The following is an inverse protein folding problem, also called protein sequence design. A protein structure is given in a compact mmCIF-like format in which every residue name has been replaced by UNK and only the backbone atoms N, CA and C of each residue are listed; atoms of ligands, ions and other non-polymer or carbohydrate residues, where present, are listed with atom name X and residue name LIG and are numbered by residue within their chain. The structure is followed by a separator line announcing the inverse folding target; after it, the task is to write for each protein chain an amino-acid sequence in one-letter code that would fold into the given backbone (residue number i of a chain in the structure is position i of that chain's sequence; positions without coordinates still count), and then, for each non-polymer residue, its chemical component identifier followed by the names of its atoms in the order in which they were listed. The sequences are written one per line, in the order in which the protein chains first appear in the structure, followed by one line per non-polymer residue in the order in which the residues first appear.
data_IF_944874370540
#
_entry.id   IF_944874370540
#
_cell.length_a   1.000
_cell.length_b   1.000
_cell.length_c   1.000
_cell.angle_alpha   90.00
_cell.angle_beta   90.00
_cell.angle_gamma   90.00
#
_symmetry.space_group_name_H-M   'P 1'
#
loop_
_entity.id
_entity.type
_entity.pdbx_description
1 polymer ?
#
# COMPACT_ATOMS: atom_id res chain seq x y z
N UNK A 1 -9.74 -5.25 -17.73
CA UNK A 1 -8.79 -5.91 -18.84
C UNK A 1 -9.75 -6.90 -19.54
N UNK A 2 -9.89 -8.05 -19.02
CA UNK A 2 -10.83 -9.19 -20.26
C UNK A 2 -11.70 -8.48 -20.47
N UNK A 3 -13.04 -7.94 -19.94
CA UNK A 3 -14.09 -8.33 -20.59
C UNK A 3 -14.10 -6.56 -21.62
N UNK A 4 -13.12 -5.78 -22.28
CA UNK A 4 -12.82 -4.83 -22.58
C UNK A 4 -11.93 -5.78 -23.74
N UNK A 5 -11.14 -6.59 -23.68
CA UNK A 5 -10.35 -7.45 -24.67
C UNK A 5 -11.69 -7.92 -25.92
N UNK A 6 -12.25 -8.86 -24.91
CA UNK A 6 -13.92 -9.60 -25.71
C UNK A 6 -14.52 -8.67 -26.16
N UNK A 7 -15.10 -7.46 -25.81
CA UNK A 7 -15.90 -6.74 -26.39
C UNK A 7 -15.34 -5.31 -27.38
N UNK A 8 -14.41 -5.22 -27.23
CA UNK A 8 -13.86 -3.69 -28.31
C UNK A 8 -12.80 -4.87 -29.33
N UNK A 9 -12.45 -6.03 -28.95
CA UNK A 9 -10.97 -6.88 -30.38
C UNK A 9 -11.78 -8.05 -30.36
N UNK A 10 -12.99 -8.61 -29.34
CA UNK A 10 -13.65 -10.24 -30.02
C UNK A 10 -12.49 -10.79 -29.82
N UNK A 11 -11.38 -10.69 -28.72
CA UNK A 11 -10.52 -11.72 -28.09
C UNK A 11 -10.41 -11.60 -26.82
N UNK A 12 -10.02 -13.56 -26.39
CA UNK A 12 -10.39 -13.99 -25.24
C UNK A 12 -8.45 -13.73 -24.92
N UNK A 13 -9.26 -13.56 -23.52
CA UNK A 13 -7.69 -12.74 -22.29
C UNK A 13 -8.34 -13.67 -21.05
N UNK A 14 -7.28 -13.86 -20.47
CA UNK A 14 -7.59 -14.50 -19.26
C UNK A 14 -6.83 -13.59 -18.07
N UNK A 15 -7.01 -12.86 -17.00
CA UNK A 15 -6.80 -12.20 -16.11
C UNK A 15 -5.96 -13.25 -14.97
N UNK A 16 -4.98 -12.66 -15.28
CA UNK A 16 -3.55 -12.81 -13.83
C UNK A 16 -3.22 -12.00 -13.16
N UNK A 17 -2.10 -12.38 -11.98
CA UNK A 17 -1.62 -11.22 -11.17
C UNK A 17 -0.52 -10.31 -11.90
N UNK A 18 -0.47 -9.52 -10.96
CA UNK A 18 1.14 -8.40 -11.27
C UNK A 18 2.59 -9.77 -11.07
N UNK A 19 3.45 -9.47 -12.15
CA UNK A 19 4.26 -10.33 -12.16
C UNK A 19 5.45 -9.92 -10.85
N UNK A 20 4.82 -9.26 -9.87
CA UNK A 20 5.58 -8.95 -8.62
C UNK A 20 5.33 -10.41 -7.15
N UNK A 21 3.97 -11.52 -8.26
CA UNK A 21 3.21 -12.07 -7.07
C UNK A 21 4.13 -13.58 -7.45
N UNK A 22 4.83 -13.70 -8.64
CA UNK A 22 5.91 -14.64 -9.25
C UNK A 22 6.89 -15.01 -8.61
N UNK A 23 7.69 -14.29 -7.53
CA UNK A 23 8.19 -14.77 -6.33
C UNK A 23 7.89 -14.59 -4.56
N UNK A 24 8.60 -15.32 -4.10
CA UNK A 24 8.37 -15.59 -3.01
C UNK A 24 8.58 -15.08 -2.12
N UNK A 25 7.97 -14.41 -0.83
CA UNK A 25 8.36 -13.46 0.14
C UNK A 25 9.97 -13.76 0.38
N UNK A 26 10.27 -15.04 0.33
CA UNK A 26 11.67 -15.26 0.55
C UNK A 26 12.79 -14.28 -0.11
N UNK A 27 12.55 -14.00 -1.30
CA UNK A 27 12.98 -13.27 -2.34
C UNK A 27 13.68 -11.87 -2.27
N UNK A 28 12.34 -11.17 -1.37
CA UNK A 28 11.74 -9.86 -1.06
C UNK A 28 13.07 -9.45 0.20
N UNK A 29 12.78 -10.46 0.67
CA UNK A 29 13.28 -11.02 2.05
C UNK A 29 15.00 -10.48 2.25
N UNK A 30 15.68 -11.17 0.95
CA UNK A 30 17.23 -11.18 0.55
C UNK A 30 17.49 -9.45 0.07
N UNK A 31 16.49 -8.93 -0.38
CA UNK A 31 16.69 -7.69 -0.47
C UNK A 31 16.37 -6.46 0.18
N UNK A 32 15.28 -7.07 1.36
CA UNK A 32 15.34 -6.14 2.10
C UNK A 32 16.64 -6.13 3.82
N UNK A 33 17.34 -7.61 3.19
CA UNK A 33 18.56 -7.67 4.65
C UNK A 33 19.85 -6.41 3.99
N UNK A 34 19.48 -5.97 3.31
CA UNK A 34 20.26 -4.92 2.22
C UNK A 34 19.95 -3.41 2.77
N UNK A 35 19.66 -3.28 3.38
CA UNK A 35 18.47 -1.72 3.88
C UNK A 35 19.49 -1.62 4.48
N UNK A 36 19.80 0.00 4.59
CA UNK A 36 20.38 1.01 5.09
C UNK A 36 19.47 2.04 6.42
N UNK A 37 18.43 2.56 5.46
CA UNK A 37 17.63 2.94 6.32
C UNK A 37 16.46 1.68 7.10
N UNK A 38 15.87 1.51 8.21
CA UNK A 38 15.05 0.87 8.58
C UNK A 38 14.54 1.63 10.36
N UNK A 39 13.60 0.93 10.38
CA UNK A 39 12.19 1.47 11.25
C UNK A 39 12.62 0.41 13.10
N UNK A 40 12.82 0.57 14.25
CA UNK A 40 12.52 -0.15 14.85
C UNK A 40 11.11 -0.39 16.21
N UNK A 41 10.96 -1.70 16.29
CA UNK A 41 9.86 -1.70 17.30
C UNK A 41 8.36 -1.48 16.19
N UNK A 42 7.23 -1.68 16.87
CA UNK A 42 5.85 -1.56 16.07
C UNK A 42 5.57 -0.47 15.42
N UNK A 43 4.91 -0.26 14.02
CA UNK A 43 5.02 0.89 13.53
C UNK A 43 4.06 0.19 12.30
N UNK A 44 2.68 1.52 11.90
CA UNK A 44 2.13 1.68 10.83
C UNK A 44 3.28 2.23 9.78
N UNK A 45 3.15 1.37 8.22
CA UNK A 45 3.61 1.83 7.37
C UNK A 45 2.82 2.58 6.50
N UNK A 46 2.85 4.18 6.05
CA UNK A 46 2.24 4.55 5.64
C UNK A 46 2.80 4.92 3.91
N UNK A 47 2.64 4.43 2.90
CA UNK A 47 2.70 4.34 1.57
C UNK A 47 1.76 5.08 0.16
N UNK A 48 1.52 6.55 0.58
CA UNK A 48 0.57 7.00 -0.07
C UNK A 48 1.38 8.06 -1.36
N UNK A 49 0.99 7.50 -2.70
CA UNK A 49 1.34 8.34 -3.96
C UNK A 49 0.64 9.58 -4.32
N UNK A 50 -0.21 9.85 -3.69
CA UNK A 50 -1.51 11.52 -4.56
C UNK A 50 -2.16 11.60 -2.96
N UNK A 51 -1.12 12.07 -1.96
CA UNK A 51 -1.32 12.69 -1.02
C UNK A 51 -2.52 13.98 -0.99
N UNK A 52 -3.72 13.45 -0.28
CA UNK A 52 -3.93 14.54 0.21
C UNK A 52 -4.65 15.22 1.66
N UNK A 53 -5.54 16.16 2.55
CA UNK A 53 -5.97 16.07 3.54
C UNK A 53 -6.59 15.58 3.85
N UNK A 54 -7.45 14.97 2.87
CA UNK A 54 -8.94 13.65 3.69
C UNK A 54 -7.80 12.31 3.83
N UNK A 55 -6.59 12.06 3.02
CA UNK A 55 -6.23 10.70 2.96
C UNK A 55 -5.32 10.72 4.17
N UNK A 56 -4.55 12.01 4.59
CA UNK A 56 -4.08 12.24 5.92
C UNK A 56 -4.73 12.79 7.31
N UNK A 57 -6.22 12.59 6.89
CA UNK A 57 -6.95 12.45 7.89
C UNK A 57 -7.50 11.01 8.47
N UNK A 58 -7.72 10.04 6.95
CA UNK A 58 -7.71 8.55 6.95
C UNK A 58 -6.70 8.07 7.98
N UNK A 59 -5.64 8.32 7.47
CA UNK A 59 -4.20 7.88 8.10
C UNK A 59 -3.90 7.95 9.68
N UNK A 60 -4.16 9.60 9.84
CA UNK A 60 -4.07 9.94 11.23
C UNK A 60 -5.23 9.15 12.49
N UNK A 61 -6.35 8.72 11.81
CA UNK A 61 -7.30 8.23 12.22
C UNK A 61 -6.92 6.62 12.33
N UNK A 62 -6.70 6.00 11.73
CA UNK A 62 -6.00 4.79 11.82
C UNK A 62 -4.62 4.59 12.57
N UNK A 63 -3.73 5.42 12.68
CA UNK A 63 -2.79 5.31 13.47
C UNK A 63 -3.32 5.76 14.72
N UNK A 64 -4.37 6.35 15.29
CA UNK A 64 -4.69 6.65 16.70
C UNK A 64 -5.48 5.11 17.11
N UNK A 65 -6.38 4.67 16.04
CA UNK A 65 -7.07 3.45 16.35
C UNK A 65 -6.33 2.20 16.76
N UNK A 66 -4.90 1.88 15.68
CA UNK A 66 -4.17 0.57 15.95
C UNK A 66 -3.14 1.26 17.29
N UNK A 67 -3.41 2.08 17.77
CA UNK A 67 -2.17 3.11 18.34
C UNK A 67 -0.41 2.37 18.42
N UNK A 68 -0.31 2.14 16.74
CA UNK A 68 1.38 2.38 16.37
C UNK A 68 1.61 3.76 15.98
N UNK A 69 2.81 4.27 16.05
CA UNK A 69 3.93 5.09 15.59
C UNK A 69 3.76 4.64 13.95
N UNK A 70 3.74 5.94 13.12
CA UNK A 70 3.39 6.39 12.06
C UNK A 70 4.69 6.32 11.13
N UNK A 71 5.24 5.34 10.07
CA UNK A 71 6.72 5.56 9.67
C UNK A 71 5.44 6.29 8.10
N UNK A 72 6.30 6.85 7.85
CA UNK A 72 5.39 7.88 6.35
C UNK A 72 6.47 7.66 5.25
N UNK A 73 6.56 6.94 4.35
CA UNK A 73 7.30 6.85 2.68
C UNK A 73 6.15 7.79 1.94
N UNK A 74 6.87 8.44 1.09
CA UNK A 74 6.87 9.60 -0.29
C UNK A 74 7.48 8.92 -1.48
N UNK A 75 5.90 9.18 -2.29
CA UNK A 75 6.95 8.85 -3.41
C UNK A 75 7.93 9.87 -3.91
N UNK A 76 9.56 9.74 -4.32
CA UNK A 76 10.63 9.86 -4.65
C UNK A 76 10.38 11.04 -5.65
N UNK A 77 9.38 11.22 -6.51
CA UNK A 77 9.39 12.08 -7.54
C UNK A 77 9.86 13.84 -7.57
N UNK A 78 10.72 14.02 -8.33
CA UNK A 78 11.61 14.94 -8.24
C UNK A 78 10.24 16.39 -7.68
N UNK A 79 9.75 16.46 -8.54
CA UNK A 79 8.57 17.61 -9.24
C UNK A 79 7.50 17.68 -7.98
N UNK A 80 6.99 16.36 -7.12
CA UNK A 80 6.10 16.80 -6.49
C UNK A 80 6.25 16.21 -5.09
N UNK A 81 7.87 15.41 -4.78
CA UNK A 81 8.67 15.10 -3.71
C UNK A 81 7.91 16.50 -2.38
N UNK A 82 8.44 17.74 -2.63
CA UNK A 82 8.28 18.65 -1.55
C UNK A 82 7.14 19.19 -1.55
N UNK A 83 6.07 19.46 -2.37
CA UNK A 83 4.37 19.35 -2.20
C UNK A 83 3.65 18.41 -1.40
N UNK A 84 4.32 17.23 -1.79
CA UNK A 84 3.56 15.97 -1.00
C UNK A 84 4.15 16.01 0.54
N UNK A 85 5.31 16.31 0.95
CA UNK A 85 5.59 16.35 2.32
C UNK A 85 5.22 17.36 2.59
N UNK A 86 4.77 18.25 2.54
CA UNK A 86 4.42 19.62 3.11
C UNK A 86 2.72 19.71 3.15
N UNK A 87 1.99 18.60 2.61
CA UNK A 87 0.54 18.26 2.47
C UNK A 87 0.63 16.94 3.35
N UNK A 88 1.58 16.09 3.62
CA UNK A 88 1.14 15.27 4.65
C UNK A 88 1.93 15.65 6.24
N UNK A 89 2.76 16.60 6.49
CA UNK A 89 3.04 17.51 7.12
C UNK A 89 3.56 16.43 8.28
N UNK A 90 4.18 14.90 8.64
CA UNK A 90 4.26 14.37 9.66
C UNK A 90 5.43 14.02 9.70
N UNK A 91 6.08 13.26 11.14
CA UNK A 91 7.39 13.87 11.64
C UNK A 91 8.45 12.89 11.45
N UNK A 92 7.90 11.32 11.34
CA UNK A 92 8.43 10.32 10.88
C UNK A 92 8.09 10.05 8.80
N UNK A 93 8.61 11.24 8.36
CA UNK A 93 8.53 11.07 7.18
C UNK A 93 10.22 10.77 6.47
N UNK A 94 10.62 9.67 6.26
CA UNK A 94 11.57 9.22 5.46
C UNK A 94 12.03 9.61 4.04
N UNK A 95 13.41 10.19 3.67
CA UNK A 95 13.39 10.86 2.44
C UNK A 95 14.71 9.75 2.26
N UNK A 96 14.82 9.67 0.72
CA UNK A 96 16.36 9.03 0.16
C UNK A 96 15.86 7.50 0.31
N UNK A 97 14.53 7.04 0.30
CA UNK A 97 14.33 5.82 0.37
C UNK A 97 15.05 5.00 -0.86
N UNK A 98 15.94 3.73 -0.71
CA UNK A 98 15.98 3.08 -2.13
C UNK A 98 15.42 1.91 -2.04
N UNK A 99 15.49 0.94 -2.77
CA UNK A 99 14.36 -0.23 -3.25
C UNK A 99 14.80 -1.09 -1.87
N UNK A 100 15.77 -1.53 -1.50
CA UNK A 100 16.01 -2.10 -0.36
C UNK A 100 15.46 -1.44 1.48
N UNK A 101 15.31 -0.34 1.16
CA UNK A 101 14.75 0.30 2.45
C UNK A 101 13.31 0.07 2.40
N UNK A 102 12.70 0.38 1.07
CA UNK A 102 11.41 0.52 0.75
C UNK A 102 10.69 -1.32 1.10
N UNK A 103 11.44 -2.28 0.88
CA UNK A 103 10.83 -3.48 0.89
C UNK A 103 11.52 -3.88 1.99
N UNK A 104 12.21 -3.14 3.14
CA UNK A 104 12.52 -4.10 3.99
C UNK A 104 11.27 -2.97 5.49
N UNK A 105 10.77 -1.84 4.48
CA UNK A 105 9.92 -0.81 5.80
C UNK A 105 8.32 -1.73 5.43
N UNK A 106 7.89 -2.26 4.42
CA UNK A 106 6.85 -3.11 4.30
C UNK A 106 7.11 -4.52 5.03
N UNK A 107 8.41 -5.24 4.81
CA UNK A 107 8.66 -6.25 5.29
C UNK A 107 8.34 -6.15 7.38
N UNK A 108 8.93 -5.49 7.43
CA UNK A 108 8.98 -4.88 9.26
C UNK A 108 7.35 -4.42 10.09
N UNK A 109 6.49 -3.83 8.84
CA UNK A 109 5.63 -3.21 9.28
C UNK A 109 4.51 -4.21 10.26
N UNK A 110 3.62 -3.46 11.36
CA UNK A 110 2.55 -4.54 11.78
C UNK A 110 1.51 -3.80 11.19
N UNK A 111 1.46 -2.83 10.26
CA UNK A 111 0.48 -2.58 9.50
C UNK A 111 0.52 -1.70 8.60
N UNK A 112 -0.38 -1.73 7.31
CA UNK A 112 0.11 -0.80 6.13
C UNK A 112 -1.35 -0.08 5.73
N UNK A 113 -1.04 0.95 5.21
CA UNK A 113 -1.85 2.04 4.20
C UNK A 113 -1.64 2.76 3.26
N UNK A 114 -2.15 2.17 2.22
CA UNK A 114 -1.84 2.37 1.06
C UNK A 114 -2.62 3.08 -0.05
N UNK A 115 -2.54 4.11 -0.87
CA UNK A 115 -2.98 3.89 -2.27
C UNK A 115 -2.43 3.45 -3.29
N UNK A 116 -1.17 3.02 -3.41
CA UNK A 116 -0.18 2.03 -3.94
C UNK A 116 -0.58 0.79 -4.59
N UNK A 117 -1.12 0.64 -5.86
CA UNK A 117 -0.73 -1.05 -6.18
C UNK A 117 0.49 -1.99 -5.67
N UNK A 118 1.16 -1.40 -5.83
CA UNK A 118 2.63 -1.70 -5.77
C UNK A 118 2.99 -1.92 -3.95
N UNK A 119 2.58 -1.28 -3.31
CA UNK A 119 1.87 -1.00 -1.73
C UNK A 119 1.30 -2.08 -1.29
N UNK A 120 0.11 -2.01 -1.93
CA UNK A 120 -1.19 -3.14 -1.70
C UNK A 120 -0.62 -4.71 -1.47
N UNK A 121 0.47 -4.71 -2.88
CA UNK A 121 1.28 -6.10 -3.47
C UNK A 121 1.66 -6.63 -2.20
N UNK A 122 3.18 -5.77 -1.70
CA UNK A 122 4.13 -5.97 -0.59
C UNK A 122 3.17 -6.19 0.60
N UNK A 123 2.17 -5.99 0.59
CA UNK A 123 1.34 -5.87 2.90
C UNK A 123 0.77 -7.37 2.11
N UNK A 124 0.51 -7.72 1.37
CA UNK A 124 0.06 -9.17 0.49
C UNK A 124 0.84 -10.28 0.81
N UNK A 125 2.13 -9.90 -0.05
CA UNK A 125 3.01 -10.89 0.12
C UNK A 125 4.34 -10.99 0.92
N UNK A 126 3.94 -9.80 2.35
CA UNK A 126 4.38 -10.22 3.54
C UNK A 126 3.70 -10.38 4.47
N UNK A 127 2.08 -10.54 4.42
CA UNK A 127 0.83 -10.80 5.12
C UNK A 127 0.79 -9.68 5.92
N UNK A 128 0.42 -8.58 5.88
CA UNK A 128 0.56 -7.52 6.80
C UNK A 128 -0.69 -7.47 6.61
N UNK A 129 -1.41 -6.54 7.87
CA UNK A 129 -2.71 -6.38 7.68
C UNK A 129 -2.80 -4.97 6.99
N UNK A 130 -3.58 -4.82 5.96
CA UNK A 130 -3.77 -3.39 5.47
C UNK A 130 -5.23 -2.98 5.67
N UNK A 131 -4.70 -1.64 4.97
CA UNK A 131 -6.13 -0.93 4.07
C UNK A 131 -5.24 0.02 3.14
N UNK A 132 -6.30 -0.31 1.72
CA UNK A 132 -6.18 0.60 0.74
C UNK A 132 -7.08 1.43 0.65
N UNK A 133 -6.34 2.62 0.79
CA UNK A 133 -7.32 4.11 0.04
C UNK A 133 -7.21 3.79 -1.40
N UNK A 134 -8.77 3.97 -2.34
CA UNK A 134 -8.79 3.93 -3.78
C UNK A 134 -8.27 4.86 -3.83
N UNK A 135 -7.61 5.01 -5.50
CA UNK A 135 -7.17 5.79 -6.26
C UNK A 135 -7.51 6.03 -7.60
N UNK A 136 -8.60 6.69 -8.23
CA UNK A 136 -9.27 6.09 -9.17
C UNK A 136 -7.99 6.72 -10.18
N UNK A 137 -7.29 7.76 -9.84
CA UNK A 137 -6.40 8.61 -10.85
C UNK A 137 -5.04 7.62 -11.21
N UNK A 138 -5.04 6.70 -10.41
CA UNK A 138 -3.70 5.67 -10.55
C UNK A 138 -4.46 4.09 -10.96
N UNK A 139 -5.82 4.06 -11.30
CA UNK A 139 -6.36 3.25 -11.77
C UNK A 139 -6.82 2.13 -10.86
N UNK A 140 -7.81 3.02 -10.33
CA UNK A 140 -8.56 2.16 -9.22
C UNK A 140 -9.18 0.34 -10.01
N UNK A 141 -9.60 0.14 -10.81
CA UNK A 141 -9.74 -1.12 -11.07
C UNK A 141 -8.50 -2.19 -10.80
N UNK A 142 -7.64 -1.75 -10.74
CA UNK A 142 -6.38 -2.88 -10.70
C UNK A 142 -6.88 -2.50 -8.82
N UNK A 143 -6.74 -2.28 -8.34
CA UNK A 143 -7.25 -2.61 -6.72
C UNK A 143 -8.63 -3.41 -6.62
N UNK A 144 -9.65 -3.33 -7.27
CA UNK A 144 -10.66 -3.97 -6.94
C UNK A 144 -10.30 -5.42 -7.78
N UNK A 145 -9.80 -5.31 -8.58
CA UNK A 145 -9.50 -6.71 -9.49
C UNK A 145 -8.25 -7.71 -8.72
N UNK A 146 -7.45 -6.76 -8.12
CA UNK A 146 -6.65 -7.71 -7.22
C UNK A 146 -7.56 -8.45 -5.64
N UNK A 147 -8.03 -7.23 -5.04
CA UNK A 147 -8.87 -7.50 -3.80
C UNK A 147 -9.82 -8.74 -3.91
N UNK A 148 -10.68 -8.46 -5.22
CA UNK A 148 -11.78 -9.73 -5.82
C UNK A 148 -11.53 -11.18 -5.69
N UNK A 149 -9.76 -10.93 -6.36
CA UNK A 149 -9.24 -12.31 -6.25
C UNK A 149 -9.03 -13.25 -4.54
N UNK A 150 -8.83 -12.26 -4.03
CA UNK A 150 -8.20 -12.61 -2.65
C UNK A 150 -10.02 -12.48 -1.50
N UNK A 151 -11.11 -12.16 -1.96
CA UNK A 151 -12.06 -11.84 -1.23
C UNK A 151 -11.85 -11.20 -0.30
N UNK A 152 -11.34 -9.76 -0.38
CA UNK A 152 -10.60 -8.35 0.64
C UNK A 152 -10.84 -6.92 0.10
N UNK A 153 -12.25 -7.30 -1.00
CA UNK A 153 -12.69 -5.82 -1.46
C UNK A 153 -13.22 -4.85 -0.35
N UNK A 154 -13.35 -5.31 1.34
CA UNK A 154 -13.96 -4.43 2.15
C UNK A 154 -12.22 -4.12 2.97
N UNK A 155 -11.38 -4.09 2.15
CA UNK A 155 -9.98 -3.44 2.63
C UNK A 155 -9.71 -2.32 1.70
N UNK A 156 -10.32 -2.14 0.23
CA UNK A 156 -10.61 -0.79 -0.09
C UNK A 156 -11.48 0.37 0.30
N UNK A 157 -10.94 1.19 0.76
CA UNK A 157 -11.84 2.41 1.31
C UNK A 157 -11.16 3.57 0.39
N UNK A 158 -12.68 4.48 0.73
CA UNK A 158 -12.69 5.96 0.33
C UNK A 158 -12.49 6.78 1.80
N UNK A 159 -11.20 7.80 1.35
CA UNK A 159 -10.70 8.76 2.73
C UNK A 159 -11.99 8.84 3.86
N UNK A 160 -13.31 9.17 3.30
CA UNK A 160 -14.28 9.47 4.21
C UNK A 160 -15.11 8.64 4.65
N UNK A 161 -14.54 6.82 3.95
CA UNK A 161 -15.52 6.22 5.38
C UNK A 161 -14.48 5.69 6.21
N UNK A 162 -15.70 5.63 7.48
CA UNK A 162 -15.26 4.97 8.67
C UNK A 162 -14.96 3.82 9.13
N UNK A 163 -13.84 2.96 9.28
CA UNK A 163 -12.94 1.75 8.57
C UNK A 163 -13.60 1.20 10.06
N UNK A 164 -14.30 -0.24 9.79
CA UNK A 164 -14.66 -1.24 10.55
C UNK A 164 -13.78 -1.89 11.71
N UNK A 165 -13.86 -2.49 12.64
CA UNK A 165 -12.94 -3.00 13.77
C UNK A 165 -12.68 -3.83 13.23
N UNK A 166 -12.59 -5.26 12.40
CA UNK A 166 -12.26 -6.52 11.96
C UNK A 166 -11.21 -6.05 10.76
N UNK A 167 -11.14 -4.50 9.91
CA UNK A 167 -9.76 -4.47 9.78
C UNK A 167 -8.60 -4.55 10.16
N UNK A 168 -8.43 -4.46 11.34
CA UNK A 168 -7.32 -4.23 11.81
C UNK A 168 -6.27 -5.51 12.55
N UNK A 169 -7.83 -6.13 12.30
CA UNK A 169 -7.00 -7.84 12.91
C UNK A 169 -6.22 -8.75 11.54
N UNK A 170 -5.41 -9.63 12.20
CA UNK A 170 -4.84 -10.18 11.01
C UNK A 170 -5.62 -10.77 9.54
N UNK A 171 -4.86 -10.72 8.42
CA UNK A 171 -5.73 -11.22 6.98
C UNK A 171 -5.38 -12.78 7.31
N UNK A 172 -6.21 -13.61 7.16
CA UNK A 172 -6.67 -15.07 6.55
C UNK A 172 -6.45 -15.02 5.39
N UNK A 173 -5.76 -15.79 4.29
CA UNK A 173 -5.53 -15.73 3.46
C UNK A 173 -6.00 -17.56 3.04
#
# INVERSE_FOLDING_TARGET
GVKILRETLGVDGQQVLDPIFLLPSSEYEKIATKAQQFEQGNYILSYILDPNEAKKQALLFVSKKVKLKLVNLLDGRYNTYEKNKAIMNLENTKCNVMMEDWVNYFMNADFVVTDSHHGLAMAIIFNKPFICINNPARGGTRFTSLLSMLNLEERLITPDQIVADHLYEPIEY
#
